data_IF_836569828709
#
_entry.id   IF_836569828709
#
_cell.length_a   1.000
_cell.length_b   1.000
_cell.length_c   1.000
_cell.angle_alpha   90.00
_cell.angle_beta   90.00
_cell.angle_gamma   90.00
#
_symmetry.space_group_name_H-M   'P 1'
#
loop_
_entity.id
_entity.type
_entity.pdbx_description
1 polymer ?
#
# COMPACT_ATOMS: atom_id res chain seq x y z
N UNK A 1 -15.05 12.64 -12.24
CA UNK A 1 -15.14 13.48 -12.82
C UNK A 1 -14.23 14.91 -12.89
N UNK A 2 -13.39 14.62 -13.88
CA UNK A 2 -12.04 15.43 -13.92
C UNK A 2 -12.44 16.91 -15.23
N UNK A 3 -12.38 18.16 -15.11
CA UNK A 3 -13.10 18.82 -16.73
C UNK A 3 -14.01 19.29 -16.74
N UNK A 4 -15.19 18.62 -15.88
CA UNK A 4 -16.63 19.58 -16.13
C UNK A 4 -16.73 20.76 -15.49
N UNK A 5 -17.58 21.54 -16.40
CA UNK A 5 -17.79 23.47 -15.87
C UNK A 5 -19.33 23.00 -15.88
N UNK A 6 -19.86 24.00 -15.08
CA UNK A 6 -21.36 24.45 -14.30
C UNK A 6 -21.50 26.02 -14.32
N UNK A 7 -22.37 25.93 -14.36
CA UNK A 7 -22.58 27.79 -14.59
C UNK A 7 -23.90 27.69 -13.19
N UNK A 8 -23.29 28.68 -12.32
CA UNK A 8 -23.78 29.05 -11.07
C UNK A 8 -24.06 30.48 -11.22
N UNK A 9 -25.18 30.91 -10.12
CA UNK A 9 -25.69 31.84 -9.43
C UNK A 9 -24.90 32.98 -8.72
N UNK A 10 -24.22 34.32 -8.83
CA UNK A 10 -23.13 34.79 -7.94
C UNK A 10 -23.30 34.72 -6.48
N UNK A 11 -24.64 34.55 -6.27
CA UNK A 11 -25.03 34.34 -4.47
C UNK A 11 -24.72 33.42 -4.31
N UNK A 12 -24.52 32.17 -4.67
CA UNK A 12 -24.31 31.33 -4.21
C UNK A 12 -22.86 30.52 -4.38
N UNK A 13 -21.82 31.51 -5.32
CA UNK A 13 -20.34 31.06 -5.61
C UNK A 13 -19.60 30.39 -4.46
N UNK A 14 -19.99 31.15 -3.52
CA UNK A 14 -18.73 30.87 -2.27
C UNK A 14 -19.19 29.58 -1.90
N UNK A 15 -20.54 29.22 -1.27
CA UNK A 15 -20.81 27.84 -0.66
C UNK A 15 -20.61 26.19 -1.78
N UNK A 16 -20.25 27.24 -2.72
CA UNK A 16 -20.65 25.72 -4.11
C UNK A 16 -19.10 25.39 -4.49
N UNK A 17 -18.52 26.48 -4.31
CA UNK A 17 -16.70 26.55 -4.43
C UNK A 17 -16.29 25.36 -3.32
N UNK A 18 -16.76 25.91 -2.07
CA UNK A 18 -16.34 25.65 -0.50
C UNK A 18 -16.39 24.09 -0.53
N UNK A 19 -17.81 23.54 -1.36
CA UNK A 19 -18.53 21.84 -1.20
C UNK A 19 -18.09 21.59 -2.34
N UNK A 20 -17.67 21.69 -3.19
CA UNK A 20 -16.63 21.28 -4.54
C UNK A 20 -15.12 20.93 -4.41
N UNK A 21 -14.82 22.18 -3.38
CA UNK A 21 -13.32 21.57 -3.14
C UNK A 21 -12.97 20.61 -1.90
N UNK A 22 -14.25 20.23 -0.98
CA UNK A 22 -14.28 19.36 -0.19
C UNK A 22 -14.59 17.95 -1.13
N UNK A 23 -15.27 18.29 -1.81
CA UNK A 23 -15.79 16.92 -3.03
C UNK A 23 -14.63 16.50 -3.59
N UNK A 24 -13.90 17.54 -4.39
CA UNK A 24 -12.48 17.22 -5.52
C UNK A 24 -11.78 16.65 -4.36
N UNK A 25 -11.12 17.12 -2.83
CA UNK A 25 -10.63 16.39 -1.88
C UNK A 25 -10.91 14.73 -1.61
N UNK A 26 -11.97 14.64 -1.17
CA UNK A 26 -12.55 13.31 -1.02
C UNK A 26 -12.39 12.48 -2.00
N UNK A 27 -12.82 12.94 -3.36
CA UNK A 27 -12.77 12.15 -4.39
C UNK A 27 -11.42 11.85 -4.65
N UNK A 28 -10.00 12.83 -5.06
CA UNK A 28 -9.42 12.16 -5.05
C UNK A 28 -8.45 11.31 -4.10
N UNK A 29 -8.58 11.52 -2.69
CA UNK A 29 -8.56 10.73 -1.51
C UNK A 29 -8.93 9.28 -1.32
N UNK A 30 -9.87 9.12 -2.14
CA UNK A 30 -10.48 7.99 -2.14
C UNK A 30 -10.05 6.80 -3.53
N UNK A 31 -10.19 7.32 -4.43
CA UNK A 31 -9.45 7.49 -5.85
C UNK A 31 -8.06 6.60 -5.42
N UNK A 32 -7.23 7.19 -4.64
CA UNK A 32 -5.67 7.28 -4.35
C UNK A 32 -6.14 5.67 -3.25
N UNK A 33 -6.74 5.95 -1.93
CA UNK A 33 -6.89 4.96 -1.38
C UNK A 33 -7.56 3.51 -2.13
N UNK A 34 -8.15 3.39 -3.17
CA UNK A 34 -8.81 2.24 -3.74
C UNK A 34 -7.55 2.02 -4.77
N UNK A 35 -7.03 3.15 -5.36
CA UNK A 35 -5.70 2.43 -5.88
C UNK A 35 -4.24 1.89 -4.96
N UNK A 36 -4.54 2.57 -3.98
CA UNK A 36 -2.86 1.46 -3.06
C UNK A 36 -3.98 -0.02 -2.89
N UNK A 37 -5.02 0.06 -2.17
CA UNK A 37 -5.63 -1.35 -1.93
C UNK A 37 -5.64 -1.89 -3.24
N UNK A 38 -6.08 -1.74 -4.27
CA UNK A 38 -5.80 -2.72 -5.26
C UNK A 38 -4.68 -3.21 -5.52
N UNK A 39 -3.49 -2.03 -5.63
CA UNK A 39 -2.61 -2.90 -5.76
C UNK A 39 -1.28 -3.03 -4.56
N UNK A 40 -2.35 -3.55 -3.53
CA UNK A 40 -1.44 -4.01 -2.15
C UNK A 40 -1.86 -6.07 -2.01
N UNK A 41 -1.01 -6.38 -2.46
CA UNK A 41 -1.10 -8.12 -2.06
C UNK A 41 -0.54 -8.10 -0.76
N UNK A 42 -1.33 -9.69 -0.40
CA UNK A 42 -0.32 -10.46 0.60
C UNK A 42 0.07 -12.14 0.00
N UNK A 43 1.51 -12.27 0.12
CA UNK A 43 2.18 -12.81 0.37
C UNK A 43 2.35 -14.10 1.05
N UNK A 44 2.17 -15.76 1.40
CA UNK A 44 2.45 -16.47 2.24
C UNK A 44 3.59 -17.02 2.40
N UNK A 45 3.97 -17.57 1.42
CA UNK A 45 5.44 -17.68 0.91
C UNK A 45 6.06 -16.79 -0.07
N UNK A 46 7.49 -17.41 0.33
CA UNK A 46 8.62 -17.07 -0.09
C UNK A 46 8.33 -16.49 -1.96
N UNK A 47 7.97 -18.06 -2.64
CA UNK A 47 7.43 -18.01 -3.72
C UNK A 47 6.49 -17.07 -4.51
N UNK A 48 5.36 -16.99 -3.85
CA UNK A 48 4.40 -16.35 -3.93
C UNK A 48 4.60 -14.55 -4.29
N UNK A 49 5.78 -14.56 -3.37
CA UNK A 49 6.28 -13.35 -2.64
C UNK A 49 7.21 -12.79 -4.24
N UNK A 50 7.88 -14.23 -4.41
CA UNK A 50 8.67 -13.48 -5.81
C UNK A 50 7.88 -13.16 -6.89
N UNK A 51 6.76 -14.17 -7.14
CA UNK A 51 5.72 -14.48 -8.69
C UNK A 51 5.37 -12.32 -8.57
N UNK A 52 4.79 -12.43 -7.32
CA UNK A 52 3.76 -10.51 -7.56
C UNK A 52 5.17 -9.96 -7.57
N UNK A 53 5.94 -9.86 -6.93
CA UNK A 53 7.33 -8.69 -7.40
C UNK A 53 7.87 -8.74 -8.66
N UNK A 54 7.83 -9.74 -9.13
CA UNK A 54 7.59 -9.80 -10.70
C UNK A 54 6.74 -9.57 -11.73
N UNK A 55 5.56 -9.93 -11.50
CA UNK A 55 4.53 -9.78 -11.93
C UNK A 55 3.44 -8.62 -11.81
N UNK A 56 3.04 -8.05 -10.93
CA UNK A 56 2.15 -7.07 -10.66
C UNK A 56 2.83 -5.74 -9.77
N UNK A 57 4.10 -6.22 -9.69
CA UNK A 57 4.79 -5.35 -8.48
C UNK A 57 3.66 -4.74 -7.31
N UNK A 58 4.21 -3.42 -7.31
CA UNK A 58 3.35 -2.89 -6.07
C UNK A 58 3.49 -3.24 -5.10
N UNK A 59 2.79 -2.87 -3.94
CA UNK A 59 3.24 -3.59 -2.31
C UNK A 59 2.38 -4.88 -2.08
N UNK A 60 3.61 -5.49 -1.44
CA UNK A 60 3.17 -7.16 -0.97
C UNK A 60 3.21 -6.79 0.48
N UNK A 61 2.75 -7.09 1.44
CA UNK A 61 2.24 -7.67 2.86
C UNK A 61 2.90 -9.37 3.10
N UNK A 62 3.56 -9.18 3.74
CA UNK A 62 4.82 -10.56 4.32
C UNK A 62 4.74 -10.26 5.56
N UNK A 63 4.69 -12.08 5.94
CA UNK A 63 6.00 -11.93 7.79
C UNK A 63 7.14 -11.77 7.29
N UNK A 64 7.96 -11.20 8.52
CA UNK A 64 9.41 -11.38 8.25
C UNK A 64 9.36 -11.45 9.75
N UNK A 65 10.69 -12.10 10.16
CA UNK A 65 10.92 -12.54 11.59
C UNK A 65 11.93 -11.13 12.07
N UNK A 66 12.16 -9.96 11.28
CA UNK A 66 13.34 -9.16 12.05
C UNK A 66 14.72 -9.44 11.67
N UNK A 67 15.02 -10.49 10.41
CA UNK A 67 16.47 -10.58 10.31
C UNK A 67 16.92 -9.66 9.22
N UNK A 68 18.25 -9.01 9.46
CA UNK A 68 18.49 -8.35 8.35
C UNK A 68 19.29 -9.19 7.31
N UNK A 69 19.79 -10.46 7.47
CA UNK A 69 20.23 -11.75 6.72
C UNK A 69 18.74 -11.69 5.25
N UNK A 70 17.47 -11.72 6.30
CA UNK A 70 16.27 -12.25 5.71
C UNK A 70 16.17 -10.96 4.91
N UNK A 71 16.11 -9.62 4.94
CA UNK A 71 16.25 -8.32 4.01
C UNK A 71 17.63 -8.42 2.86
N UNK A 72 18.66 -8.56 3.27
CA UNK A 72 19.09 -8.89 2.16
C UNK A 72 19.00 -9.35 1.42
N UNK A 73 18.65 -11.07 1.35
CA UNK A 73 18.08 -11.83 0.33
C UNK A 73 16.91 -11.35 -0.31
N UNK A 74 15.89 -10.95 0.23
CA UNK A 74 14.81 -10.27 -0.69
C UNK A 74 15.45 -9.37 -1.35
N UNK A 75 16.03 -8.11 -0.70
CA UNK A 75 17.06 -7.11 -1.43
C UNK A 75 17.32 -7.53 -2.42
N UNK A 76 18.67 -9.03 -3.06
CA UNK A 76 19.09 -8.78 -3.69
C UNK A 76 18.50 -9.80 -5.02
N UNK A 77 17.20 -10.87 -4.49
CA UNK A 77 16.82 -11.98 -5.02
C UNK A 77 15.65 -11.37 -5.89
N UNK A 78 14.76 -9.56 -5.28
CA UNK A 78 14.04 -8.92 -5.73
C UNK A 78 13.98 -7.86 -6.24
N UNK A 79 14.68 -7.01 -5.48
CA UNK A 79 15.14 -5.69 -5.29
C UNK A 79 14.01 -5.03 -4.15
N UNK A 80 13.52 -5.27 -3.91
CA UNK A 80 12.43 -4.56 -2.69
C UNK A 80 12.85 -4.89 -1.53
N UNK A 81 12.41 -4.00 -0.60
CA UNK A 81 12.74 -3.67 0.35
C UNK A 81 11.81 -3.20 0.92
N UNK A 82 11.66 -3.54 2.60
CA UNK A 82 10.71 -2.89 3.65
C UNK A 82 10.64 -1.16 3.51
N UNK A 83 8.88 -0.96 3.89
CA UNK A 83 8.51 0.62 3.54
C UNK A 83 8.09 0.62 4.76
N UNK A 84 7.14 0.00 5.14
CA UNK A 84 6.40 0.23 6.09
C UNK A 84 6.27 -0.85 7.02
N UNK A 85 6.23 -0.56 8.63
CA UNK A 85 5.99 -2.09 9.35
C UNK A 85 4.46 -1.22 10.12
N UNK A 86 3.27 -1.53 9.79
CA UNK A 86 2.10 -1.33 10.30
C UNK A 86 1.76 -1.17 11.80
N UNK A 87 1.37 -0.22 12.10
CA UNK A 87 1.26 -0.09 13.21
C UNK A 87 -0.03 -0.41 14.30
N UNK A 88 -0.70 -0.96 13.51
CA UNK A 88 -2.34 -2.19 14.14
C UNK A 88 -1.78 -2.35 15.68
N UNK A 89 -2.75 -2.12 16.39
CA UNK A 89 -2.06 -2.45 17.87
C UNK A 89 -2.82 -3.37 18.52
N UNK A 90 -3.00 -4.30 17.33
CA UNK A 90 -3.28 -5.76 17.70
C UNK A 90 -2.92 -6.60 16.30
N UNK A 91 -1.03 -6.89 16.50
CA UNK A 91 -0.70 -7.45 15.49
C UNK A 91 -0.97 -8.53 15.46
N UNK A 92 -1.30 -9.37 14.17
CA UNK A 92 -1.36 -10.70 13.94
C UNK A 92 -0.37 -11.85 13.63
N UNK A 93 0.31 -12.47 14.29
CA UNK A 93 1.24 -13.30 14.49
C UNK A 93 1.98 -14.92 13.35
N UNK A 94 2.64 -14.98 12.88
CA UNK A 94 2.58 -15.65 11.89
C UNK A 94 4.04 -16.55 11.35
N UNK A 95 4.34 -16.66 10.25
CA UNK A 95 5.78 -17.29 10.41
C UNK A 95 6.44 -16.76 8.99
N UNK A 96 7.55 -15.99 9.33
CA UNK A 96 8.66 -15.32 8.21
C UNK A 96 8.07 -16.27 7.20
N UNK A 97 7.80 -15.68 5.93
CA UNK A 97 7.90 -16.15 4.63
C UNK A 97 9.05 -16.56 4.01
N UNK A 98 10.00 -16.40 4.81
CA UNK A 98 11.43 -16.71 4.05
C UNK A 98 12.29 -17.98 4.79
N UNK A 99 11.73 -18.16 6.27
CA UNK A 99 12.66 -19.01 7.12
C UNK A 99 11.63 -19.86 7.90
N UNK A 100 10.54 -19.37 8.22
CA UNK A 100 9.19 -19.78 8.86
C UNK A 100 9.29 -20.12 10.18
N UNK A 101 10.07 -19.00 10.21
CA UNK A 101 10.64 -19.23 11.93
C UNK A 101 9.73 -17.81 12.49
N UNK A 102 9.25 -17.74 13.49
CA UNK A 102 8.08 -16.88 14.34
C UNK A 102 8.56 -15.39 13.79
N UNK A 103 7.51 -15.19 13.55
CA UNK A 103 7.17 -13.43 12.80
C UNK A 103 6.01 -12.47 13.85
N UNK A 104 6.28 -11.66 14.38
CA UNK A 104 5.28 -10.79 15.07
C UNK A 104 4.19 -10.18 14.57
N UNK A 105 4.46 -9.94 12.96
CA UNK A 105 3.78 -9.32 12.48
C UNK A 105 3.73 -9.07 10.60
N UNK A 106 3.08 -8.85 10.09
CA UNK A 106 3.25 -8.46 8.57
C UNK A 106 3.75 -7.53 8.05
N UNK A 107 5.04 -7.29 7.18
CA UNK A 107 5.36 -5.56 6.78
C UNK A 107 5.16 -5.66 5.37
N UNK A 108 4.88 -3.99 5.40
CA UNK A 108 5.07 -4.03 3.69
C UNK A 108 6.18 -3.76 2.84
N UNK A 109 6.40 -4.66 1.45
CA UNK A 109 7.88 -4.59 0.86
C UNK A 109 7.21 -3.85 -0.34
N UNK A 110 8.19 -3.59 -1.05
CA UNK A 110 8.38 -2.71 -2.18
C UNK A 110 9.84 -2.60 -3.06
N UNK A 111 9.19 -2.96 -4.32
CA UNK A 111 10.70 -1.91 -5.08
C UNK A 111 10.67 -0.48 -4.78
N UNK A 112 12.16 -0.39 -4.66
CA UNK A 112 12.53 1.18 -4.54
C UNK A 112 12.40 1.97 -5.99
N UNK A 113 12.04 3.41 -5.77
CA UNK A 113 12.07 4.01 -6.61
C UNK A 113 13.74 4.45 -7.41
#
# INVERSE_FOLDING_TARGET
MCGKRESIELESITAHVCDLLEKIQENLFQRALEFREQNTRRAKNYEEFCEIMKKEGGFVMAHWNGSPEVEAKIKGDTKATIRCIPLDPDPIPGKCMVTGEPSEREVVFAVAY
#
